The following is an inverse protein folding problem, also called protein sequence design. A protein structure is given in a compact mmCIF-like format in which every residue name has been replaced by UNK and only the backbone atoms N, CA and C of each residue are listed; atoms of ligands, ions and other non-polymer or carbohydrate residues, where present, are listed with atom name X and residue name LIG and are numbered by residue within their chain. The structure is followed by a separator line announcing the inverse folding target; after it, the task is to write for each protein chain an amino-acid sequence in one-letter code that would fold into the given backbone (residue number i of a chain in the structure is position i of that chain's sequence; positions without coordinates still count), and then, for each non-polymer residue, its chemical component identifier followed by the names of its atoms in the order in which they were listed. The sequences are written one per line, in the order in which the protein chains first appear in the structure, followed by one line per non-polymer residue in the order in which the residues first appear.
data_IF_088979836215
#
_entry.id   IF_088979836215
#
_cell.length_a   1.000
_cell.length_b   1.000
_cell.length_c   1.000
_cell.angle_alpha   90.00
_cell.angle_beta   90.00
_cell.angle_gamma   90.00
#
_symmetry.space_group_name_H-M   'P 1'
#
loop_
_entity.id
_entity.type
_entity.pdbx_description
1 polymer ?
#
# COMPACT_ATOMS: atom_id res chain seq x y z
N UNK A 1 15.68 8.18 23.83
CA UNK A 1 15.91 6.82 23.50
C UNK A 1 14.65 5.66 23.56
N UNK A 2 13.59 5.49 23.14
CA UNK A 2 12.63 4.35 23.71
C UNK A 2 13.67 3.36 23.59
N UNK A 3 13.41 2.01 24.27
CA UNK A 3 14.60 1.30 23.86
C UNK A 3 13.73 0.30 22.83
N UNK A 4 14.52 -0.60 22.49
CA UNK A 4 14.48 -1.70 21.13
C UNK A 4 12.53 -2.20 21.30
N UNK A 5 11.72 -2.00 21.05
CA UNK A 5 10.42 -3.07 21.27
C UNK A 5 11.12 -4.39 21.16
N UNK A 6 10.67 -5.26 21.90
CA UNK A 6 10.87 -6.57 21.83
C UNK A 6 10.39 -7.64 20.59
N UNK A 7 9.62 -6.90 20.07
CA UNK A 7 9.22 -7.17 18.33
C UNK A 7 9.47 -6.11 17.86
N UNK A 8 9.88 -6.77 16.56
CA UNK A 8 10.19 -5.58 15.12
C UNK A 8 8.86 -4.70 14.98
N UNK A 9 8.83 -3.49 14.84
CA UNK A 9 7.66 -2.38 14.65
C UNK A 9 8.01 -2.72 12.87
N UNK A 10 6.56 -2.46 11.98
CA UNK A 10 6.18 -2.23 10.81
C UNK A 10 6.66 -0.60 10.76
N UNK A 11 7.90 -0.91 9.49
CA UNK A 11 7.85 0.61 8.75
C UNK A 11 7.63 0.88 7.19
N UNK A 12 7.70 -0.08 6.38
CA UNK A 12 7.33 0.02 5.31
C UNK A 12 6.94 -1.16 4.22
N UNK A 13 5.88 -0.44 3.08
CA UNK A 13 5.97 -1.36 1.71
C UNK A 13 6.85 -1.11 0.69
N UNK A 14 7.38 -1.52 -0.08
CA UNK A 14 8.06 -0.57 -1.32
C UNK A 14 7.27 -1.08 -2.30
N UNK A 15 7.02 -0.59 -3.22
CA UNK A 15 6.48 -0.51 -4.44
C UNK A 15 7.28 -0.13 -5.92
N UNK A 16 7.21 -0.61 -7.38
CA UNK A 16 8.09 -0.28 -8.35
C UNK A 16 7.16 0.67 -9.11
N UNK A 17 7.61 1.62 -9.13
CA UNK A 17 6.73 2.69 -10.31
C UNK A 17 7.12 2.16 -11.90
N UNK A 18 5.96 2.56 -12.08
CA UNK A 18 6.19 2.10 -13.86
C UNK A 18 6.18 3.13 -14.81
N UNK A 19 5.69 4.69 -13.68
CA UNK A 19 5.93 5.70 -13.88
C UNK A 19 6.10 6.65 -12.81
N UNK A 20 7.36 6.96 -12.11
CA UNK A 20 7.64 7.50 -11.09
C UNK A 20 6.98 9.09 -10.70
N UNK A 21 6.41 9.95 -11.77
CA UNK A 21 6.17 11.10 -11.36
C UNK A 21 4.31 11.00 -10.93
N UNK A 22 3.70 10.19 -11.89
CA UNK A 22 2.31 9.43 -11.79
C UNK A 22 2.23 8.93 -10.16
N UNK A 23 3.16 7.84 -10.12
CA UNK A 23 2.92 7.37 -8.83
C UNK A 23 2.93 8.22 -7.58
N UNK A 24 4.18 8.90 -7.29
CA UNK A 24 4.10 10.50 -6.49
C UNK A 24 2.65 10.94 -6.72
N UNK A 25 2.24 11.52 -7.38
CA UNK A 25 0.68 12.44 -7.88
C UNK A 25 -0.21 11.58 -7.08
N UNK A 26 -0.28 10.02 -7.70
CA UNK A 26 -1.21 9.74 -7.02
C UNK A 26 -1.22 9.23 -5.50
N UNK A 27 -0.32 8.97 -4.79
CA UNK A 27 0.18 9.07 -3.42
C UNK A 27 -0.22 10.19 -2.90
N UNK A 28 0.47 11.16 -3.38
CA UNK A 28 0.63 12.48 -2.76
C UNK A 28 -0.36 13.52 -3.06
N UNK A 29 -0.59 13.36 -4.17
CA UNK A 29 -2.08 14.43 -4.64
C UNK A 29 -3.57 14.00 -4.12
N UNK A 30 -3.10 12.68 -4.30
CA UNK A 30 -4.13 12.17 -4.25
C UNK A 30 -4.64 11.73 -3.68
N UNK A 31 -3.84 10.92 -2.67
CA UNK A 31 -4.58 9.55 -1.46
C UNK A 31 -3.65 10.98 -0.02
N UNK A 32 -2.99 11.70 -0.08
CA UNK A 32 -2.92 13.16 0.88
C UNK A 32 -1.46 12.34 1.41
N UNK A 33 -0.40 11.17 1.24
CA UNK A 33 0.37 11.44 1.68
C UNK A 33 1.33 12.40 1.70
N UNK A 34 2.72 12.44 2.47
CA UNK A 34 3.66 13.69 2.84
C UNK A 34 4.84 13.03 2.29
N UNK A 35 5.77 13.16 1.13
CA UNK A 35 7.39 13.11 1.11
C UNK A 35 8.03 13.15 1.94
N UNK A 36 8.53 12.22 2.80
CA UNK A 36 9.43 12.26 4.01
C UNK A 36 11.07 12.12 3.54
N UNK A 37 11.61 11.28 2.29
CA UNK A 37 12.65 11.84 1.58
C UNK A 37 12.63 11.40 0.14
N UNK A 38 13.49 12.06 -0.43
CA UNK A 38 13.74 11.48 -1.74
C UNK A 38 15.68 10.90 -1.43
N UNK A 39 15.12 10.29 -2.43
CA UNK A 39 16.86 9.53 -2.51
C UNK A 39 17.12 9.14 -4.20
N UNK A 40 18.31 8.59 -4.11
CA UNK A 40 18.60 7.73 -5.08
C UNK A 40 20.09 7.27 -4.90
N UNK A 41 20.77 6.30 -5.69
CA UNK A 41 21.84 5.59 -5.03
C UNK A 41 22.37 5.65 -6.73
N UNK A 42 23.56 5.98 -7.23
CA UNK A 42 24.43 6.03 -8.60
C UNK A 42 24.34 4.53 -8.80
N UNK A 43 24.06 4.39 -10.37
CA UNK A 43 24.37 2.57 -10.39
C UNK A 43 23.31 1.93 -10.30
N UNK A 44 22.77 1.95 -9.07
CA UNK A 44 21.67 1.04 -8.69
C UNK A 44 20.15 1.57 -8.71
N UNK A 45 20.14 3.01 -8.13
CA UNK A 45 18.53 3.53 -7.80
C UNK A 45 18.24 4.59 -8.47
N UNK A 46 17.93 4.85 -9.37
CA UNK A 46 17.57 5.94 -10.46
C UNK A 46 16.77 7.03 -9.44
N UNK A 47 15.71 6.86 -8.85
CA UNK A 47 14.76 7.71 -8.09
C UNK A 47 13.99 6.56 -7.20
N UNK A 48 14.36 7.22 -5.52
CA UNK A 48 13.10 6.55 -4.75
C UNK A 48 12.38 7.81 -4.08
N UNK A 49 11.34 7.52 -3.24
CA UNK A 49 11.16 8.18 -2.25
C UNK A 49 10.05 7.36 -1.43
N UNK A 50 10.32 8.07 0.25
CA UNK A 50 9.72 7.24 1.01
C UNK A 50 8.16 8.55 1.15
N UNK A 51 6.94 7.97 1.30
CA UNK A 51 5.77 8.58 1.26
C UNK A 51 4.82 8.14 2.48
N UNK A 52 5.04 9.08 3.72
CA UNK A 52 4.20 8.91 5.08
C UNK A 52 2.82 8.92 4.74
N UNK A 53 1.99 8.36 5.25
CA UNK A 53 0.56 8.41 5.33
C UNK A 53 0.16 9.05 6.70
N UNK A 54 0.85 9.39 7.20
CA UNK A 54 0.85 10.43 8.69
C UNK A 54 1.08 9.70 9.93
N UNK A 55 1.40 8.57 9.80
CA UNK A 55 1.98 7.95 11.11
C UNK A 55 2.99 7.26 11.63
N UNK A 56 3.92 7.69 10.28
CA UNK A 56 5.35 7.22 10.67
C UNK A 56 5.85 5.90 9.94
N UNK A 57 4.56 5.44 8.87
CA UNK A 57 4.49 3.82 8.35
C UNK A 57 4.72 4.64 6.85
N UNK A 58 5.66 3.95 6.11
CA UNK A 58 5.83 4.69 4.52
C UNK A 58 5.11 3.43 3.48
N UNK A 59 5.07 3.88 2.12
CA UNK A 59 5.20 3.27 1.08
C UNK A 59 6.49 3.35 0.62
N UNK A 60 7.34 2.86 0.22
CA UNK A 60 8.57 3.13 -0.36
C UNK A 60 8.59 3.12 -1.85
N UNK A 61 8.54 4.21 -3.11
CA UNK A 61 8.98 4.13 -4.35
C UNK A 61 9.73 4.41 -5.35
N UNK A 62 9.80 3.21 -5.54
CA UNK A 62 11.06 2.63 -6.37
C UNK A 62 10.79 3.24 -7.99
N UNK A 63 11.74 4.12 -9.06
CA UNK A 63 11.89 4.50 -10.41
C UNK A 63 11.78 2.99 -11.15
N UNK A 64 11.29 3.10 -11.85
CA UNK A 64 11.09 1.94 -13.38
C UNK A 64 12.97 0.99 -13.35
N UNK A 65 13.46 2.20 -13.39
CA UNK A 65 15.18 1.68 -13.66
C UNK A 65 15.92 1.51 -12.39
N UNK A 66 15.31 1.37 -11.16
CA UNK A 66 16.11 0.98 -10.01
C UNK A 66 16.04 -0.15 -9.89
N UNK A 67 17.42 -1.05 -9.75
CA UNK A 67 17.75 -2.26 -9.19
C UNK A 67 17.60 -2.78 -7.82
N UNK A 68 16.80 -3.22 -7.31
CA UNK A 68 16.00 -3.68 -6.34
C UNK A 68 15.37 -4.90 -6.25
N UNK A 69 15.61 -5.38 -4.80
CA UNK A 69 14.78 -6.78 -4.82
C UNK A 69 13.67 -7.12 -5.16
N UNK A 70 12.92 -8.01 -5.89
CA UNK A 70 11.73 -8.14 -5.86
C UNK A 70 10.81 -8.75 -4.95
N UNK A 71 9.30 -8.83 -5.07
CA UNK A 71 8.88 -9.34 -4.14
C UNK A 71 9.18 -10.83 -3.96
N UNK A 72 9.07 -11.71 -2.56
CA UNK A 72 8.60 -13.09 -2.35
C UNK A 72 7.94 -13.61 -3.33
N UNK A 73 8.41 -14.66 -3.95
CA UNK A 73 7.25 -15.61 -4.73
C UNK A 73 7.16 -16.69 -4.03
N UNK A 74 5.42 -17.26 -3.88
CA UNK A 74 5.22 -18.61 -3.92
C UNK A 74 6.00 -19.53 -4.77
N UNK A 75 6.64 -20.96 -4.18
CA UNK A 75 6.99 -21.81 -4.68
C UNK A 75 6.34 -23.31 -4.69
N UNK A 76 6.79 -23.86 -5.67
CA UNK A 76 6.42 -25.34 -5.94
C UNK A 76 5.87 -26.26 -4.64
N UNK A 77 6.11 -27.68 -4.59
CA UNK A 77 5.53 -28.37 -6.49
C UNK A 77 3.93 -28.07 -6.30
N UNK A 78 3.37 -27.88 -5.01
CA UNK A 78 1.60 -27.57 -5.41
C UNK A 78 0.44 -26.85 -5.24
N UNK A 79 1.66 -25.65 -5.47
CA UNK A 79 1.08 -24.28 -5.54
C UNK A 79 -0.35 -24.44 -6.66
N UNK A 80 -1.39 -23.88 -6.10
CA UNK A 80 -2.55 -23.97 -7.11
C UNK A 80 -2.61 -22.75 -7.82
N UNK A 81 -1.91 -21.66 -7.45
CA UNK A 81 -2.03 -20.25 -7.85
C UNK A 81 -0.43 -19.83 -8.16
N UNK A 82 -0.27 -18.89 -9.06
CA UNK A 82 0.59 -18.22 -9.66
C UNK A 82 1.42 -16.62 -9.14
N UNK A 83 0.33 -16.73 -7.77
CA UNK A 83 0.47 -15.20 -7.39
C UNK A 83 1.30 -14.84 -6.17
N UNK A 84 1.91 -13.80 -6.00
CA UNK A 84 2.76 -13.57 -4.94
C UNK A 84 2.31 -14.05 -3.34
N UNK A 85 3.13 -13.88 -2.47
CA UNK A 85 2.47 -13.87 -1.35
C UNK A 85 2.12 -12.70 -0.65
N UNK A 86 2.32 -11.67 -1.23
CA UNK A 86 2.24 -10.14 -0.42
C UNK A 86 0.67 -9.88 -2.12
N UNK A 87 -0.83 -10.08 -1.32
CA UNK A 87 -1.38 -9.94 -1.78
C UNK A 87 -2.10 -8.30 -1.92
N UNK A 88 -2.41 -7.56 -1.02
CA UNK A 88 -2.52 -6.49 -1.17
C UNK A 88 -1.76 -5.59 0.17
N UNK A 89 -2.11 -4.09 -0.01
CA UNK A 89 -1.73 -3.04 1.83
C UNK A 89 -2.89 -2.71 2.09
N UNK A 90 -3.33 -2.47 3.59
CA UNK A 90 -4.47 -2.07 3.43
C UNK A 90 -3.76 0.01 4.41
N UNK A 91 -4.99 0.28 3.72
CA UNK A 91 -4.63 1.90 4.46
C UNK A 91 -6.07 2.04 5.32
N UNK A 92 -5.55 2.51 6.56
CA UNK A 92 -6.67 2.67 7.81
C UNK A 92 -7.42 4.00 7.18
N UNK A 93 -9.03 4.42 7.40
CA UNK A 93 -9.07 5.74 6.78
C UNK A 93 -10.62 5.91 7.48
N UNK A 94 -10.56 7.40 7.62
CA UNK A 94 -11.49 7.73 8.71
C UNK A 94 -13.37 7.38 8.40
N UNK A 95 -13.16 7.56 6.49
CA UNK A 95 -14.23 6.83 5.78
C UNK A 95 -13.97 6.29 4.57
N UNK A 96 -14.33 5.15 4.48
CA UNK A 96 -14.15 4.45 3.24
C UNK A 96 -14.81 4.93 1.84
N UNK A 97 -15.71 5.31 1.85
CA UNK A 97 -16.58 5.99 0.93
C UNK A 97 -15.54 7.28 0.04
N UNK A 98 -15.04 8.05 0.95
CA UNK A 98 -14.28 9.17 0.62
C UNK A 98 -13.71 8.81 0.10
N UNK A 99 -12.40 7.70 0.63
CA UNK A 99 -11.06 7.18 0.07
C UNK A 99 -11.31 6.58 -1.08
N UNK A 100 -12.48 5.85 -1.60
CA UNK A 100 -12.47 5.50 -2.36
C UNK A 100 -12.74 5.92 -3.56
N UNK A 101 -13.45 7.08 -2.80
CA UNK A 101 -13.78 8.28 -4.06
C UNK A 101 -12.61 8.73 -4.68
N UNK A 102 -11.33 9.29 -3.93
CA UNK A 102 -10.56 10.08 -3.75
C UNK A 102 -9.55 9.23 -4.75
N UNK A 103 -9.34 7.86 -4.80
CA UNK A 103 -8.39 7.38 -5.10
C UNK A 103 -8.97 6.96 -6.93
N UNK A 104 -9.81 6.70 -7.46
CA UNK A 104 -10.67 6.66 -8.55
C UNK A 104 -10.68 8.21 -9.16
N UNK A 105 -10.76 9.18 -8.55
CA UNK A 105 -10.21 10.61 -9.06
C UNK A 105 -9.27 11.19 -9.30
N UNK A 106 -8.00 10.36 -8.78
CA UNK A 106 -6.52 9.99 -8.70
C UNK A 106 -6.16 9.11 -9.80
N UNK A 107 -6.95 8.16 -10.48
CA UNK A 107 -6.76 7.54 -11.32
C UNK A 107 -6.30 6.01 -11.20
N UNK A 108 -6.93 5.30 -9.74
CA UNK A 108 -7.46 4.15 -9.04
C UNK A 108 -8.45 3.57 -10.48
N UNK A 109 -8.00 2.57 -10.83
CA UNK A 109 -9.35 1.49 -11.34
C UNK A 109 -9.92 0.68 -10.00
N UNK A 110 -11.51 0.59 -9.77
CA UNK A 110 -12.47 0.37 -9.04
C UNK A 110 -11.95 -1.28 -9.21
N UNK A 111 -12.21 -1.70 -7.72
CA UNK A 111 -12.06 -3.53 -7.59
C UNK A 111 -13.34 -4.03 -6.94
N UNK A 112 -13.59 -3.49 -5.47
CA UNK A 112 -14.77 -3.50 -5.03
C UNK A 112 -15.18 -2.30 -4.27
N UNK A 113 -16.14 -1.92 -4.89
CA UNK A 113 -16.71 -0.58 -4.15
C UNK A 113 -17.07 -0.71 -2.36
N UNK A 114 -16.91 0.34 -2.11
CA UNK A 114 -17.37 0.69 -0.77
C UNK A 114 -18.99 -0.62 -0.19
N UNK A 115 -18.27 -1.48 0.78
CA UNK A 115 -19.51 -2.28 1.52
C UNK A 115 -18.96 -2.76 2.90
N UNK A 116 -20.12 -3.14 3.57
CA UNK A 116 -19.81 -3.54 4.83
C UNK A 116 -19.09 -5.14 4.55
N UNK A 117 -18.20 -5.68 5.46
CA UNK A 117 -18.20 -6.95 5.86
C UNK A 117 -18.01 -7.37 7.26
N UNK A 118 -18.17 -8.84 7.35
CA UNK A 118 -17.97 -9.34 8.81
C UNK A 118 -17.09 -9.98 8.95
N UNK A 119 -16.32 -10.15 9.83
CA UNK A 119 -14.68 -10.71 9.87
C UNK A 119 -15.21 -11.36 11.20
N UNK A 120 -14.95 -13.21 10.86
CA UNK A 120 -15.58 -14.06 12.37
C UNK A 120 -17.16 -14.23 13.09
N UNK A 121 -16.56 -14.57 14.28
CA UNK A 121 -18.33 -15.09 14.23
C UNK A 121 -17.89 -14.76 15.85
N UNK A 122 -17.04 -15.40 16.55
CA UNK A 122 -16.58 -14.82 17.93
C UNK A 122 -15.45 -14.27 18.32
N UNK A 123 -14.80 -12.87 18.48
CA UNK A 123 -15.99 -12.08 18.30
C UNK A 123 -16.28 -11.66 16.51
N UNK A 124 -17.40 -11.64 16.59
CA UNK A 124 -17.58 -10.52 15.88
C UNK A 124 -17.59 -9.42 15.04
N UNK A 125 -16.69 -8.99 13.91
CA UNK A 125 -16.10 -7.64 13.67
C UNK A 125 -16.50 -7.11 12.36
N UNK A 126 -17.36 -5.96 12.47
CA UNK A 126 -18.04 -5.65 11.12
C UNK A 126 -17.04 -4.14 10.86
N UNK A 127 -16.52 -3.98 9.97
CA UNK A 127 -15.83 -3.24 9.36
C UNK A 127 -16.39 -2.79 7.94
N UNK A 128 -15.88 -1.84 7.69
CA UNK A 128 -16.31 -0.80 6.00
C UNK A 128 -14.56 -1.21 5.37
N UNK A 129 -15.17 -1.43 4.06
CA UNK A 129 -13.80 -1.46 3.14
C UNK A 129 -14.06 -1.21 2.26
N UNK A 130 -13.26 -0.96 0.89
CA UNK A 130 -13.11 -0.97 -0.35
C UNK A 130 -11.78 -1.51 -1.24
N UNK A 131 -11.63 -1.76 -2.14
CA UNK A 131 -10.62 -1.92 -2.90
C UNK A 131 -10.54 -1.31 -4.06
N UNK A 132 -9.04 -0.87 -4.42
CA UNK A 132 -8.71 -0.38 -5.65
C UNK A 132 -7.21 -0.83 -6.42
N UNK A 133 -7.30 -0.79 -7.57
CA UNK A 133 -5.72 -1.01 -8.15
C UNK A 133 -5.60 0.24 -8.73
N UNK A 134 -4.07 0.27 -7.92
CA UNK A 134 -3.34 1.91 -8.04
C UNK A 134 -2.97 1.67 -9.57
N UNK A 135 -1.63 2.56 -9.14
CA UNK A 135 -1.26 3.50 -10.66
C UNK A 135 -0.17 2.03 -11.22
N UNK A 136 0.75 1.41 -10.71
CA UNK A 136 1.26 0.00 -10.69
C UNK A 136 0.82 -0.80 -10.75
N UNK A 137 -0.35 -1.23 -10.40
CA UNK A 137 -0.91 -2.52 -10.48
C UNK A 137 -1.42 -2.60 -9.41
N UNK A 138 -1.12 -2.58 -8.23
CA UNK A 138 -0.91 -2.85 -6.85
C UNK A 138 -2.14 -2.58 -6.15
N UNK A 139 -2.97 -4.14 -5.20
CA UNK A 139 -3.82 -3.78 -4.82
C UNK A 139 -3.95 -2.95 -3.45
N UNK A 140 -5.01 -1.80 -3.56
CA UNK A 140 -4.65 -1.27 -1.67
C UNK A 140 -6.28 -1.60 -1.45
N UNK A 141 -6.42 -1.83 -0.38
CA UNK A 141 -7.64 -1.95 0.20
C UNK A 141 -7.52 -0.53 1.70
N UNK A 142 -8.49 0.24 1.15
CA UNK A 142 -9.55 0.82 2.44
C UNK A 142 -10.33 0.15 3.43
N UNK A 143 -9.96 0.64 4.70
CA UNK A 143 -10.44 -0.39 5.87
C UNK A 143 -10.79 0.97 6.82
N UNK A 144 -12.30 0.72 7.06
CA UNK A 144 -12.47 1.59 8.29
C UNK A 144 -13.22 0.89 9.47
N UNK A 145 -12.53 0.69 10.61
CA UNK A 145 -12.95 0.78 12.06
C UNK A 145 -12.36 0.98 13.54
N UNK A 146 -13.81 0.99 14.02
CA UNK A 146 -13.08 1.22 15.70
C UNK A 146 -12.70 -0.23 16.27
N UNK A 147 -12.49 -1.16 15.92
CA UNK A 147 -12.10 -2.26 16.60
C UNK A 147 -11.10 -2.58 16.23
N UNK A 148 -10.41 -2.80 14.78
CA UNK A 148 -9.06 -3.48 14.21
C UNK A 148 -8.34 -1.96 13.94
#
# INVERSE_FOLDING_TARGET
MQPPSAAPGFHHVAIRATDFDRTMRFYTDGLGFKVRHNFAIPGRIDRAAFLDAGDGRYIEVFGPGSSVQSEGRRREPSEARTEGALLHFCLRVADTEAAYARALAAGAEPRVAPRTAVLGQNPLIEVRIAFVTGPDGEVIEFLQSEQI
#
